data_IF_933387289649
#
_entry.id   IF_933387289649
#
_cell.length_a   1.000
_cell.length_b   1.000
_cell.length_c   1.000
_cell.angle_alpha   90.00
_cell.angle_beta   90.00
_cell.angle_gamma   90.00
#
_symmetry.space_group_name_H-M   'P 1'
#
loop_
_entity.id
_entity.type
_entity.pdbx_description
1 polymer ?
#
# COMPACT_ATOMS: atom_id res chain seq x y z
N UNK A 1 -8.86 23.45 -26.94
CA UNK A 1 -7.71 23.55 -26.94
C UNK A 1 -7.48 22.59 -25.22
N UNK A 2 -6.16 21.84 -25.35
CA UNK A 2 -6.40 20.90 -24.86
C UNK A 2 -5.89 21.61 -22.82
N UNK A 3 -6.57 21.14 -22.24
CA UNK A 3 -6.08 21.63 -20.72
C UNK A 3 -4.45 21.32 -20.30
N UNK A 4 -3.60 21.82 -20.22
CA UNK A 4 -2.40 21.36 -19.95
C UNK A 4 -1.71 21.41 -18.19
N UNK A 5 -3.13 22.41 -17.90
CA UNK A 5 -2.53 22.45 -16.58
C UNK A 5 -3.01 21.69 -15.59
N UNK A 6 -3.91 20.68 -15.39
CA UNK A 6 -4.07 19.68 -14.45
C UNK A 6 -3.47 18.23 -15.53
N UNK A 7 -3.77 17.07 -13.99
CA UNK A 7 -3.40 15.90 -14.51
C UNK A 7 -5.31 15.06 -14.30
N UNK A 8 -5.35 15.12 -16.67
CA UNK A 8 -6.39 14.31 -16.54
C UNK A 8 -6.29 13.09 -17.53
N UNK A 9 -7.06 12.71 -17.89
CA UNK A 9 -7.45 10.92 -18.39
C UNK A 9 -8.53 10.88 -19.78
N UNK A 10 -7.36 10.89 -20.61
CA UNK A 10 -9.00 10.15 -21.91
C UNK A 10 -9.13 9.24 -22.10
N UNK A 11 -9.29 8.60 -21.33
CA UNK A 11 -9.40 6.72 -21.03
C UNK A 11 -10.57 6.34 -19.95
N UNK A 12 -11.26 5.64 -20.05
CA UNK A 12 -12.16 5.16 -19.77
C UNK A 12 -11.65 4.91 -17.92
N UNK A 13 -12.57 5.70 -16.98
CA UNK A 13 -12.79 5.16 -15.44
C UNK A 13 -11.11 6.39 -15.12
N UNK A 14 -10.94 7.36 -15.76
CA UNK A 14 -9.90 8.60 -15.69
C UNK A 14 -9.73 8.51 -14.26
N UNK A 15 -10.82 8.62 -13.22
CA UNK A 15 -10.79 9.21 -12.23
C UNK A 15 -10.13 8.06 -11.17
N UNK A 16 -10.04 6.31 -11.65
CA UNK A 16 -9.01 5.64 -11.07
C UNK A 16 -7.49 5.30 -10.58
N UNK A 17 -6.84 6.60 -11.55
CA UNK A 17 -5.55 6.84 -10.87
C UNK A 17 -5.35 7.91 -9.72
N UNK A 18 -6.64 8.78 -9.89
CA UNK A 18 -6.53 10.00 -8.75
C UNK A 18 -6.61 9.40 -7.69
N UNK A 19 -7.87 7.71 -7.18
CA UNK A 19 -7.61 7.17 -5.93
C UNK A 19 -6.66 5.91 -5.61
N UNK A 20 -6.54 5.56 -7.29
CA UNK A 20 -5.44 4.03 -7.03
C UNK A 20 -4.25 4.30 -6.80
N UNK A 21 -3.57 5.08 -6.86
CA UNK A 21 -2.01 6.10 -7.04
C UNK A 21 -2.20 6.49 -5.36
N UNK A 22 -2.82 6.94 -4.88
CA UNK A 22 -2.65 7.29 -3.40
C UNK A 22 -2.83 6.16 -2.43
N UNK A 23 -4.27 5.26 -2.44
CA UNK A 23 -3.98 4.48 -2.33
C UNK A 23 -2.61 3.02 -1.83
N UNK A 24 -2.25 3.17 -3.39
CA UNK A 24 -1.32 2.14 -3.49
C UNK A 24 -0.23 2.25 -2.98
N UNK A 25 0.56 3.86 -3.43
CA UNK A 25 1.81 4.27 -3.14
C UNK A 25 1.98 4.90 -1.24
N UNK A 26 1.38 5.71 -0.66
CA UNK A 26 0.88 5.90 0.51
C UNK A 26 -0.04 5.83 1.58
N UNK A 27 -1.09 5.19 1.40
CA UNK A 27 -2.07 4.54 1.88
C UNK A 27 -1.83 3.01 2.52
N UNK A 28 -1.74 2.12 1.16
CA UNK A 28 -1.17 0.99 1.91
C UNK A 28 -0.27 0.45 2.18
N UNK A 29 0.83 0.94 1.48
CA UNK A 29 2.22 0.80 2.25
C UNK A 29 2.59 0.65 3.88
N UNK A 30 1.53 1.71 4.41
CA UNK A 30 1.59 1.46 5.95
C UNK A 30 1.33 0.67 6.88
N UNK A 31 -0.18 0.40 6.44
CA UNK A 31 -0.60 -1.06 7.21
C UNK A 31 0.16 -2.12 6.26
N UNK A 32 0.66 -2.33 5.43
CA UNK A 32 1.37 -3.47 4.80
C UNK A 32 2.63 -3.62 5.55
N UNK A 33 3.48 -2.27 5.74
CA UNK A 33 4.99 -2.74 6.73
C UNK A 33 4.99 -2.66 8.18
N UNK A 34 3.62 -2.41 8.71
CA UNK A 34 2.80 -3.23 10.18
C UNK A 34 2.68 -4.44 10.16
N UNK A 35 2.05 -5.01 8.93
CA UNK A 35 2.00 -6.10 9.18
C UNK A 35 2.92 -7.49 9.39
N UNK A 36 3.81 -7.20 8.19
CA UNK A 36 4.93 -7.63 7.76
C UNK A 36 6.11 -7.21 8.79
N UNK A 37 6.61 -6.18 9.59
CA UNK A 37 6.55 -5.79 11.20
C UNK A 37 6.72 -6.95 12.06
N UNK A 38 4.78 -6.94 12.22
CA UNK A 38 4.12 -8.21 13.14
C UNK A 38 4.99 -9.75 13.18
N UNK A 39 4.69 -9.81 11.62
CA UNK A 39 5.37 -11.11 11.85
C UNK A 39 6.67 -11.54 11.42
N UNK A 40 7.58 -10.47 11.30
CA UNK A 40 9.39 -10.59 11.74
C UNK A 40 9.53 -10.74 13.39
N UNK A 41 8.87 -9.60 13.91
CA UNK A 41 9.35 -9.51 15.24
C UNK A 41 8.14 -10.20 16.12
N UNK A 42 7.52 -11.24 15.50
CA UNK A 42 6.86 -12.70 16.05
C UNK A 42 7.86 -13.45 16.89
N UNK A 43 8.12 -13.51 17.98
CA UNK A 43 8.57 -14.12 19.16
C UNK A 43 8.14 -15.89 18.32
N UNK A 44 9.11 -16.62 18.00
CA UNK A 44 8.90 -17.83 18.26
C UNK A 44 8.54 -18.89 19.55
N UNK A 45 6.94 -18.59 19.91
CA UNK A 45 6.92 -19.43 20.81
C UNK A 45 7.44 -20.84 20.76
N UNK A 46 8.75 -21.16 20.43
CA UNK A 46 8.91 -22.61 20.40
C UNK A 46 8.68 -23.23 21.90
N UNK A 47 7.60 -24.23 21.72
CA UNK A 47 7.31 -24.64 23.42
C UNK A 47 8.39 -26.34 23.66
N UNK A 48 9.74 -25.68 22.69
CA UNK A 48 10.82 -26.96 23.39
C UNK A 48 12.16 -26.32 22.79
N UNK A 49 12.45 -25.16 23.53
CA UNK A 49 13.01 -24.57 23.78
C UNK A 49 13.82 -24.99 25.36
N UNK A 50 13.41 -25.33 26.10
CA UNK A 50 13.58 -25.63 27.62
C UNK A 50 14.59 -27.29 27.63
N UNK A 51 15.82 -27.51 26.98
CA UNK A 51 16.27 -28.25 27.10
C UNK A 51 17.76 -27.64 27.31
#
# INVERSE_FOLDING_TARGET
>A
MADFSELTGAYAASWLPWIMIPLVFYILPFPIFALVFLWIEREDSDPNLDT
#
